data_IF_326259461770
#
_entry.id   IF_326259461770
#
_cell.length_a   1.000
_cell.length_b   1.000
_cell.length_c   1.000
_cell.angle_alpha   90.00
_cell.angle_beta   90.00
_cell.angle_gamma   90.00
#
_symmetry.space_group_name_H-M   'P 1'
#
loop_
_entity.id
_entity.type
_entity.pdbx_description
1 polymer ?
#
# COMPACT_ATOMS: atom_id res chain seq x y z
N UNK A 1 7.37 -27.59 -29.88
CA UNK A 1 7.26 -27.57 -28.38
C UNK A 1 8.26 -27.00 -27.90
N UNK A 2 8.86 -26.21 -27.06
CA UNK A 2 9.66 -26.47 -26.31
C UNK A 2 9.20 -26.05 -24.76
N UNK A 3 9.45 -26.31 -23.48
CA UNK A 3 8.46 -26.62 -22.07
C UNK A 3 8.34 -25.30 -21.93
N UNK A 4 9.35 -24.19 -22.38
CA UNK A 4 9.28 -22.54 -21.62
C UNK A 4 7.13 -22.34 -22.80
N UNK A 5 7.21 -23.25 -23.50
CA UNK A 5 5.91 -23.18 -24.29
C UNK A 5 4.31 -23.56 -23.18
N UNK A 6 5.01 -24.61 -21.92
CA UNK A 6 3.95 -24.76 -21.07
C UNK A 6 4.29 -24.68 -19.98
N UNK A 7 4.69 -22.95 -19.51
CA UNK A 7 5.36 -22.59 -17.69
C UNK A 7 4.27 -22.06 -17.21
N UNK A 8 4.44 -22.24 -16.05
CA UNK A 8 3.26 -20.94 -15.27
C UNK A 8 3.43 -20.02 -15.44
N UNK A 9 4.79 -19.00 -16.16
CA UNK A 9 4.51 -17.91 -16.43
C UNK A 9 4.04 -17.60 -17.58
N UNK A 10 4.14 -18.52 -18.56
CA UNK A 10 3.75 -18.37 -19.87
C UNK A 10 2.34 -18.45 -20.44
N UNK A 11 1.89 -19.22 -19.21
CA UNK A 11 -0.05 -19.71 -19.62
C UNK A 11 -0.54 -19.14 -18.54
N UNK A 12 -0.37 -18.63 -17.17
CA UNK A 12 -0.81 -17.89 -16.41
C UNK A 12 -0.39 -16.58 -16.14
N UNK A 13 0.70 -16.50 -15.65
CA UNK A 13 1.21 -15.25 -15.30
C UNK A 13 1.43 -13.92 -16.09
N UNK A 14 1.99 -14.03 -17.24
CA UNK A 14 2.20 -13.07 -18.39
C UNK A 14 0.67 -13.34 -18.87
N UNK A 15 -0.24 -13.51 -19.23
CA UNK A 15 -1.27 -13.25 -20.03
C UNK A 15 -2.64 -12.70 -18.58
N UNK A 16 -2.36 -12.88 -17.18
CA UNK A 16 -2.81 -11.99 -16.24
C UNK A 16 -2.81 -11.22 -15.98
N UNK A 17 -1.53 -10.59 -16.12
CA UNK A 17 -0.36 -9.63 -16.23
C UNK A 17 -1.14 -8.26 -17.63
N UNK A 18 -1.08 -9.03 -18.70
CA UNK A 18 -1.48 -8.03 -19.66
C UNK A 18 -2.74 -8.23 -19.60
N UNK A 19 -3.63 -8.96 -18.85
CA UNK A 19 -5.27 -8.45 -19.21
C UNK A 19 -5.14 -7.54 -18.13
N UNK A 20 -4.39 -7.38 -16.50
CA UNK A 20 -4.30 -6.32 -15.80
C UNK A 20 -4.23 -5.26 -16.16
N UNK A 21 -3.45 -4.89 -16.95
CA UNK A 21 -2.64 -4.01 -17.47
C UNK A 21 -4.16 -3.21 -18.57
N UNK A 22 -4.34 -3.73 -19.49
CA UNK A 22 -6.18 -3.72 -20.12
C UNK A 22 -6.85 -2.99 -19.18
N UNK A 23 -7.08 -3.82 -17.96
CA UNK A 23 -8.15 -2.82 -17.16
C UNK A 23 -7.13 -1.92 -16.55
N UNK A 24 -6.11 -1.49 -16.85
CA UNK A 24 -5.92 0.04 -16.36
C UNK A 24 -5.34 -0.13 -14.86
N UNK A 25 -4.97 -1.42 -14.52
CA UNK A 25 -4.24 -1.92 -13.53
C UNK A 25 -2.55 -1.67 -13.39
N UNK A 26 -1.54 -0.80 -13.26
CA UNK A 26 -0.02 -0.96 -13.00
C UNK A 26 0.26 -2.06 -12.74
N UNK A 27 1.41 -2.65 -13.34
CA UNK A 27 1.96 -3.93 -13.32
C UNK A 27 3.66 -3.61 -12.64
N UNK A 28 3.53 -4.29 -11.72
CA UNK A 28 5.18 -4.45 -11.33
C UNK A 28 5.95 -5.91 -11.20
N UNK A 29 6.87 -6.27 -11.95
CA UNK A 29 8.07 -7.59 -11.51
C UNK A 29 8.38 -7.41 -9.58
N UNK A 30 7.81 -8.16 -8.95
CA UNK A 30 8.28 -8.53 -7.70
C UNK A 30 9.33 -9.60 -7.56
N UNK A 31 9.69 -10.42 -8.65
CA UNK A 31 10.64 -11.14 -8.11
C UNK A 31 12.24 -10.76 -8.33
N UNK A 32 12.03 -9.56 -9.70
CA UNK A 32 13.64 -8.36 -9.86
C UNK A 32 13.25 -7.79 -9.22
N UNK A 33 12.70 -7.31 -7.68
CA UNK A 33 12.62 -6.16 -8.21
C UNK A 33 13.79 -5.26 -6.86
N UNK A 34 13.75 -3.64 -7.18
CA UNK A 34 15.06 -3.61 -6.31
C UNK A 34 14.07 -2.41 -5.17
N UNK A 35 15.11 -2.70 -4.01
CA UNK A 35 14.63 -2.50 -2.84
C UNK A 35 14.68 -0.70 -2.73
N UNK A 36 13.62 -0.14 -1.58
CA UNK A 36 13.98 1.31 -1.68
C UNK A 36 12.87 2.16 -2.54
N UNK A 37 12.82 3.45 -1.86
CA UNK A 37 11.90 4.40 -2.43
C UNK A 37 12.10 4.89 -3.73
N UNK A 38 13.35 4.98 -4.31
CA UNK A 38 13.71 5.52 -5.28
C UNK A 38 13.52 5.02 -6.62
N UNK A 39 13.42 3.64 -6.43
CA UNK A 39 12.96 3.13 -7.40
C UNK A 39 11.17 2.95 -7.76
N UNK A 40 10.77 3.38 -6.91
CA UNK A 40 8.79 3.82 -7.27
C UNK A 40 8.70 4.55 -8.56
N UNK A 41 9.59 5.69 -8.68
CA UNK A 41 9.21 6.18 -9.92
C UNK A 41 9.82 5.91 -10.98
N UNK A 42 10.20 4.95 -11.25
CA UNK A 42 11.12 3.70 -11.95
C UNK A 42 10.16 2.52 -12.49
N UNK A 43 8.44 2.03 -11.62
CA UNK A 43 8.44 1.31 -11.92
C UNK A 43 8.03 0.20 -10.67
N UNK A 44 9.27 0.31 -9.74
CA UNK A 44 9.36 -0.43 -8.74
C UNK A 44 8.22 -0.45 -7.68
N UNK A 45 8.40 -1.67 -7.04
CA UNK A 45 7.37 -1.69 -5.76
C UNK A 45 7.59 -0.85 -4.78
N UNK A 46 8.61 -0.35 -4.15
CA UNK A 46 8.90 0.61 -2.98
C UNK A 46 8.97 -0.16 -1.89
N UNK A 47 9.71 -1.89 -1.68
CA UNK A 47 9.62 -2.17 -0.56
C UNK A 47 11.25 -1.65 0.13
N UNK A 48 11.40 -1.72 1.32
CA UNK A 48 12.91 -1.38 1.78
C UNK A 48 13.32 -2.86 1.86
N UNK A 49 12.79 -4.21 2.28
CA UNK A 49 13.25 -5.38 1.91
C UNK A 49 12.13 -6.39 1.86
N UNK A 50 12.16 -7.61 1.03
CA UNK A 50 10.98 -8.22 1.09
C UNK A 50 10.02 -9.05 1.84
N UNK A 51 10.41 -8.52 3.39
CA UNK A 51 9.31 -9.10 4.09
C UNK A 51 8.42 -8.16 4.69
N UNK A 52 8.50 -6.89 3.85
CA UNK A 52 7.24 -6.13 4.17
C UNK A 52 6.50 -6.26 2.87
N UNK A 53 5.06 -6.53 3.81
CA UNK A 53 3.81 -6.64 2.78
C UNK A 53 3.27 -5.47 2.72
N UNK A 54 3.31 -4.58 3.53
CA UNK A 54 2.37 -2.70 3.11
C UNK A 54 3.98 -2.39 2.48
N UNK A 55 3.29 -1.50 1.01
CA UNK A 55 4.11 -0.76 -0.12
C UNK A 55 4.11 0.64 0.28
N UNK A 56 4.83 1.14 1.81
CA UNK A 56 4.71 2.29 2.41
C UNK A 56 5.20 3.33 1.10
N UNK A 57 5.90 3.56 0.57
CA UNK A 57 6.21 4.32 0.04
C UNK A 57 5.45 4.23 -1.29
N UNK A 58 4.21 3.52 -1.25
CA UNK A 58 3.49 4.13 -2.37
C UNK A 58 2.19 4.68 -1.74
N UNK A 59 1.71 4.00 -0.56
CA UNK A 59 0.37 4.33 0.36
C UNK A 59 0.86 6.00 1.04
N UNK A 60 1.81 6.37 1.37
CA UNK A 60 1.55 7.63 1.93
C UNK A 60 1.81 8.95 0.82
N UNK A 61 2.09 8.60 -0.29
CA UNK A 61 1.82 9.66 -1.45
C UNK A 61 0.53 9.29 -2.14
N UNK A 62 -0.03 7.83 -1.70
CA UNK A 62 -1.51 8.22 -2.14
C UNK A 62 -2.40 8.88 -1.05
N UNK A 63 -2.48 8.64 -0.02
CA UNK A 63 -2.61 9.08 0.89
C UNK A 63 -2.81 10.80 0.90
N UNK A 64 -1.66 11.27 0.52
CA UNK A 64 -1.84 12.43 0.38
C UNK A 64 -2.38 13.14 -0.63
N UNK A 65 -2.57 12.28 -1.84
CA UNK A 65 -3.25 12.64 -2.98
C UNK A 65 -5.04 12.66 -3.02
N UNK A 66 -5.38 11.78 -1.62
CA UNK A 66 -6.91 11.52 -1.75
C UNK A 66 -7.11 12.95 -0.66
N UNK A 67 -5.94 12.69 0.13
CA UNK A 67 -6.75 14.27 1.29
C UNK A 67 -5.46 15.26 1.35
N UNK A 68 -5.83 16.13 -0.20
CA UNK A 68 -4.88 17.32 -0.08
C UNK A 68 -4.87 18.28 0.85
N UNK A 69 -5.66 18.44 2.01
CA UNK A 69 -5.81 19.68 2.78
C UNK A 69 -5.77 19.04 4.31
N UNK A 70 -5.24 17.86 4.53
CA UNK A 70 -5.20 17.13 5.81
C UNK A 70 -3.52 17.58 6.03
N UNK A 71 -2.68 17.97 7.42
CA UNK A 71 -1.89 18.13 7.49
C UNK A 71 -0.88 17.07 7.52
N UNK A 72 0.34 16.93 7.07
CA UNK A 72 1.71 15.68 7.10
C UNK A 72 1.57 14.81 8.14
N UNK A 73 1.16 15.05 9.32
CA UNK A 73 1.29 14.49 10.35
C UNK A 73 -0.21 13.59 10.67
N UNK A 74 -1.18 14.12 9.85
CA UNK A 74 -2.40 13.19 10.55
C UNK A 74 -2.33 11.79 9.29
N UNK A 75 -1.36 12.28 8.23
CA UNK A 75 -1.45 11.55 7.05
C UNK A 75 -0.69 10.68 7.32
N UNK A 76 0.30 10.47 8.27
CA UNK A 76 1.42 9.56 9.10
C UNK A 76 1.01 9.19 9.72
N UNK A 77 0.28 9.50 10.65
CA UNK A 77 -1.11 8.54 11.92
C UNK A 77 -1.81 7.66 11.48
N UNK A 78 -2.75 8.57 9.86
CA UNK A 78 -3.40 7.23 9.98
C UNK A 78 -2.13 6.22 8.57
N UNK A 79 -1.21 6.44 7.86
CA UNK A 79 -0.63 5.28 7.43
C UNK A 79 0.13 4.37 9.29
N UNK A 80 0.51 4.84 9.86
CA UNK A 80 0.58 3.82 11.16
C UNK A 80 -0.40 3.16 11.44
N UNK A 81 -1.95 3.84 11.84
CA UNK A 81 -3.37 3.08 11.74
C UNK A 81 -3.52 1.97 11.20
N UNK A 82 -3.09 2.28 9.73
CA UNK A 82 -3.53 1.84 8.51
C UNK A 82 -2.56 0.37 8.82
N UNK A 83 -1.40 0.56 8.95
CA UNK A 83 0.05 -0.25 9.01
C UNK A 83 0.18 -1.37 10.49
N UNK A 84 -0.65 -0.68 11.51
CA UNK A 84 -0.17 -1.80 12.84
C UNK A 84 -0.49 -3.07 12.86
N UNK A 85 0.53 -3.94 13.63
CA UNK A 85 0.86 -5.07 13.55
C UNK A 85 -0.55 -5.39 14.01
N UNK A 86 -1.12 -6.71 13.50
CA UNK A 86 -2.54 -7.30 13.98
C UNK A 86 -2.42 -8.62 13.70
N UNK A 87 -1.00 -8.97 13.93
CA UNK A 87 -0.66 -10.75 13.66
C UNK A 87 -1.08 -11.43 15.31
N UNK A 88 -0.93 -10.64 15.70
CA UNK A 88 -1.56 -11.31 17.30
C UNK A 88 -3.22 -11.68 17.56
N UNK A 89 -3.73 -10.86 16.96
CA UNK A 89 -5.59 -10.81 17.07
C UNK A 89 -6.01 -11.95 16.28
N UNK A 90 -7.35 -12.31 16.56
CA UNK A 90 -8.11 -13.10 15.30
C UNK A 90 -8.20 -12.53 14.10
N UNK A 91 -8.16 -13.22 13.21
CA UNK A 91 -8.34 -13.14 11.59
C UNK A 91 -9.38 -12.27 11.05
N UNK A 92 -10.84 -12.36 11.61
CA UNK A 92 -11.73 -11.65 11.29
C UNK A 92 -11.98 -10.89 12.25
N UNK A 93 -11.61 -10.34 13.34
CA UNK A 93 -11.38 -9.29 13.89
C UNK A 93 -10.52 -7.94 13.61
N UNK A 94 -9.19 -8.57 13.11
CA UNK A 94 -7.91 -7.89 12.55
C UNK A 94 -8.51 -7.31 10.89
N UNK A 95 -9.36 -8.47 10.17
CA UNK A 95 -9.88 -7.72 9.31
C UNK A 95 -11.42 -6.45 9.48
N UNK A 96 -11.53 -6.72 10.13
CA UNK A 96 -12.97 -6.07 10.58
C UNK A 96 -12.36 -4.10 11.13
N UNK A 97 -11.09 -4.38 11.72
CA UNK A 97 -10.48 -3.21 12.39
C UNK A 97 -9.93 -2.47 10.67
N UNK A 98 -9.29 -3.45 10.32
CA UNK A 98 -8.78 -2.71 8.98
C UNK A 98 -10.17 -2.21 7.96
N UNK A 99 -10.97 -2.90 7.92
CA UNK A 99 -12.39 -2.74 6.74
C UNK A 99 -13.02 -1.21 7.60
N UNK A 100 -12.77 -1.12 8.75
CA UNK A 100 -13.43 0.38 9.56
C UNK A 100 -12.72 1.47 9.06
N UNK A 101 -11.61 1.20 9.30
CA UNK A 101 -10.35 2.32 8.71
C UNK A 101 -10.63 2.75 7.18
N UNK A 102 -10.60 1.62 6.52
CA UNK A 102 -11.18 2.11 5.26
C UNK A 102 -12.32 2.20 4.69
N UNK A 103 -13.48 1.91 5.70
CA UNK A 103 -14.67 2.45 5.34
C UNK A 103 -15.17 3.67 5.73
N UNK A 104 -14.98 4.05 7.27
CA UNK A 104 -15.63 4.79 8.19
C UNK A 104 -13.95 6.18 8.00
N UNK A 105 -12.54 6.06 7.19
CA UNK A 105 -11.73 7.03 7.98
C UNK A 105 -10.66 6.44 9.03
N UNK A 106 -9.67 6.51 8.96
CA UNK A 106 -8.50 7.11 10.16
C UNK A 106 -9.17 7.82 10.98
N UNK A 107 -9.72 7.90 12.10
CA UNK A 107 -9.75 8.86 13.04
C UNK A 107 -8.32 9.21 13.66
N UNK A 108 -8.01 10.24 13.45
CA UNK A 108 -6.33 10.65 14.08
C UNK A 108 -6.36 11.79 14.57
N UNK A 109 -5.84 11.95 15.97
CA UNK A 109 -5.60 12.73 16.94
C UNK A 109 -4.37 13.50 16.78
N UNK A 110 -3.50 14.60 16.18
CA UNK A 110 -1.96 15.12 15.68
C UNK A 110 -2.49 16.67 16.73
N UNK A 111 -0.88 16.75 16.80
CA UNK A 111 -0.46 18.33 17.45
C UNK A 111 0.00 19.17 16.05
N UNK A 112 -1.12 20.15 15.72
CA UNK A 112 -0.56 21.32 15.27
C UNK A 112 1.32 21.75 15.45
N UNK A 113 1.27 22.91 14.38
CA UNK A 113 2.60 23.59 14.70
C UNK A 113 2.87 24.73 15.41
N UNK A 114 0.72 24.86 16.17
CA UNK A 114 0.83 25.59 17.12
C UNK A 114 0.70 25.35 18.84
N UNK A 115 0.72 23.66 18.53
CA UNK A 115 0.82 22.98 19.80
C UNK A 115 -0.37 22.56 20.11
N UNK A 116 -2.01 22.51 19.44
CA UNK A 116 -3.01 22.45 19.60
C UNK A 116 -3.13 20.99 19.34
N UNK A 117 -4.12 20.09 20.07
CA UNK A 117 -4.51 18.97 19.14
C UNK A 117 -5.80 19.11 18.24
N UNK A 118 -5.79 18.64 17.12
CA UNK A 118 -6.66 18.17 16.07
C UNK A 118 -6.97 17.01 16.19
N UNK A 119 -7.79 16.81 15.35
CA UNK A 119 -8.84 15.53 15.37
C UNK A 119 -9.26 15.36 13.84
N UNK A 120 -8.69 15.02 13.21
CA UNK A 120 -8.93 14.68 11.57
C UNK A 120 -9.30 13.07 11.28
N UNK A 121 -10.33 12.87 9.61
CA UNK A 121 -10.62 11.61 9.53
C UNK A 121 -10.10 11.84 8.37
N UNK A 122 -9.01 10.40 7.90
CA UNK A 122 -7.97 10.73 6.85
C UNK A 122 -8.40 9.16 5.91
#
# INVERSE_FOLDING_TARGET
MSPKDFSEAGLVEKPTLARLAQLGYEVADGYTEQFGSEHVRHGGIGRDDHSQVVLRHRLRPKLAQLNPDLPPAALDAALEALTRDRSAMDPTRANHEVWLLLRDGAKVTVTDDEGARITETV
#
